data_IF_313390659152
#
_entry.id   IF_313390659152
#
_cell.length_a   1.000
_cell.length_b   1.000
_cell.length_c   1.000
_cell.angle_alpha   90.00
_cell.angle_beta   90.00
_cell.angle_gamma   90.00
#
_symmetry.space_group_name_H-M   'P 1'
#
loop_
_entity.id
_entity.type
_entity.pdbx_description
1 polymer ?
#
# COMPACT_ATOMS: atom_id res chain seq x y z
N UNK A 1 -45.85 40.93 -20.34
CA UNK A 1 -45.63 39.78 -19.79
C UNK A 1 -44.23 39.74 -18.29
N UNK A 2 -44.62 38.76 -17.23
CA UNK A 2 -44.01 38.67 -16.07
C UNK A 2 -43.04 37.46 -15.96
N UNK A 3 -42.02 37.25 -16.48
CA UNK A 3 -40.69 36.15 -16.55
C UNK A 3 -40.62 36.15 -15.00
N UNK A 4 -41.02 35.00 -14.53
CA UNK A 4 -40.69 34.26 -13.56
C UNK A 4 -38.80 33.43 -13.36
N UNK A 5 -38.34 34.05 -12.93
CA UNK A 5 -36.92 33.01 -12.96
C UNK A 5 -37.11 32.22 -11.66
N UNK A 6 -36.77 31.21 -11.71
CA UNK A 6 -36.73 30.04 -10.48
C UNK A 6 -34.96 29.95 -10.70
N UNK A 7 -34.11 30.65 -9.55
CA UNK A 7 -33.23 30.20 -8.78
C UNK A 7 -33.18 29.28 -7.95
N UNK A 8 -32.58 27.87 -8.84
CA UNK A 8 -32.44 26.26 -8.27
C UNK A 8 -31.07 26.53 -7.18
N UNK A 9 -30.98 26.49 -5.48
CA UNK A 9 -29.94 26.76 -5.29
C UNK A 9 -29.93 25.24 -4.43
N UNK A 10 -28.73 24.31 -5.58
CA UNK A 10 -28.70 23.02 -4.74
C UNK A 10 -27.53 22.93 -3.79
N UNK A 11 -27.91 22.62 -2.78
CA UNK A 11 -26.95 21.78 -1.36
C UNK A 11 -25.82 21.03 -2.29
N UNK A 12 -24.87 21.26 -1.79
CA UNK A 12 -23.15 20.49 -2.20
C UNK A 12 -23.36 18.87 -2.25
N UNK A 13 -23.13 18.20 -3.00
CA UNK A 13 -22.84 16.97 -2.66
C UNK A 13 -21.77 16.12 -1.69
N UNK A 14 -22.35 15.30 -1.00
CA UNK A 14 -21.49 14.80 0.34
C UNK A 14 -20.57 13.31 -0.80
N UNK A 15 -19.30 13.42 -1.05
CA UNK A 15 -18.50 12.60 -1.44
C UNK A 15 -17.73 11.59 -0.72
N UNK A 16 -18.03 10.49 -0.52
CA UNK A 16 -17.27 9.10 0.37
C UNK A 16 -16.67 8.38 -0.69
N UNK A 17 -15.31 8.57 -0.10
CA UNK A 17 -14.34 7.16 -0.66
C UNK A 17 -13.94 6.03 0.55
N UNK A 18 -14.26 5.01 -0.20
CA UNK A 18 -13.17 4.41 0.77
C UNK A 18 -12.21 3.47 0.16
N UNK A 19 -11.34 2.16 0.32
CA UNK A 19 -10.35 1.30 -0.07
C UNK A 19 -10.51 0.14 0.21
N UNK A 20 -11.26 -0.65 -0.07
CA UNK A 20 -11.42 -2.30 -0.27
C UNK A 20 -10.33 -3.44 -0.71
N UNK A 21 -9.50 -4.15 0.02
CA UNK A 21 -9.10 -5.36 -1.10
C UNK A 21 -10.34 -6.23 -1.04
N UNK A 22 -10.30 -6.76 -2.28
CA UNK A 22 -10.99 -8.05 -3.41
C UNK A 22 -10.00 -9.09 -3.28
N UNK A 23 -11.14 -9.78 -3.17
CA UNK A 23 -10.27 -11.33 -2.85
C UNK A 23 -9.67 -12.06 -1.63
N UNK A 24 -9.20 -11.20 -0.87
CA UNK A 24 -9.09 -11.88 0.27
C UNK A 24 -7.29 -11.94 0.94
N UNK A 25 -6.67 -11.13 -0.33
CA UNK A 25 -5.32 -11.38 0.14
C UNK A 25 -4.84 -10.16 0.68
N UNK A 26 -4.25 -10.41 1.78
CA UNK A 26 -3.58 -9.41 2.86
C UNK A 26 -2.66 -8.20 1.80
N UNK A 27 -2.90 -6.78 2.47
CA UNK A 27 -2.33 -5.87 1.69
C UNK A 27 -1.05 -5.20 2.69
N UNK A 28 -0.58 -6.53 3.30
CA UNK A 28 1.03 -6.87 4.03
C UNK A 28 1.82 -7.69 3.48
N UNK A 29 2.97 -7.87 2.96
CA UNK A 29 3.89 -8.83 2.58
C UNK A 29 4.58 -8.72 4.44
N UNK A 30 5.18 -10.36 4.48
CA UNK A 30 6.56 -10.69 4.79
C UNK A 30 7.44 -11.38 3.67
N UNK A 31 8.26 -10.68 3.93
CA UNK A 31 9.83 -11.21 2.72
C UNK A 31 10.78 -11.71 3.91
N UNK A 32 10.70 -13.35 3.55
CA UNK A 32 11.73 -14.36 4.00
C UNK A 32 13.37 -13.77 3.04
N UNK A 33 14.11 -13.57 3.88
CA UNK A 33 15.53 -13.11 3.31
C UNK A 33 16.39 -14.50 3.27
N UNK A 34 16.25 -15.09 4.05
CA UNK A 34 17.02 -16.61 3.72
C UNK A 34 16.57 -16.98 2.27
N UNK A 35 15.23 -17.53 2.30
CA UNK A 35 14.48 -18.35 0.87
C UNK A 35 14.37 -17.05 -0.07
N UNK A 36 14.32 -15.58 -0.33
CA UNK A 36 14.32 -14.75 -1.27
C UNK A 36 12.66 -14.58 -1.25
N UNK A 37 11.80 -15.33 -0.51
CA UNK A 37 10.68 -15.29 -0.93
C UNK A 37 9.62 -14.12 -0.17
N UNK A 38 8.42 -14.32 -0.90
CA UNK A 38 7.29 -13.27 -0.23
C UNK A 38 6.27 -14.05 0.01
N UNK A 39 5.48 -13.31 1.31
CA UNK A 39 4.56 -13.93 1.33
C UNK A 39 3.45 -12.84 2.01
N UNK A 40 1.98 -12.45 0.96
CA UNK A 40 2.20 -13.47 -0.39
C UNK A 40 2.99 -12.60 -1.09
N UNK A 41 2.71 -13.56 -1.99
CA UNK A 41 3.65 -12.97 -3.36
C UNK A 41 2.56 -12.45 -4.27
N UNK A 42 2.67 -11.02 -4.90
CA UNK A 42 1.79 -10.48 -5.25
C UNK A 42 2.09 -10.65 -6.96
N UNK A 43 3.32 -11.31 -7.30
CA UNK A 43 3.90 -11.72 -8.78
C UNK A 43 3.09 -12.67 -9.20
N UNK A 44 2.77 -13.54 -8.49
CA UNK A 44 1.49 -15.08 -8.63
C UNK A 44 0.28 -14.65 -8.69
N UNK A 45 -0.69 -14.50 -10.12
CA UNK A 45 -1.61 -14.18 -10.43
C UNK A 45 -2.75 -14.68 -9.27
N UNK A 46 -2.63 -16.00 -8.55
CA UNK A 46 -3.59 -16.35 -7.73
C UNK A 46 -3.46 -15.60 -6.40
N UNK A 47 -2.80 -14.60 -6.09
CA UNK A 47 -2.36 -13.98 -4.66
C UNK A 47 -1.83 -12.78 -5.26
N UNK A 48 -2.53 -11.67 -6.61
CA UNK A 48 -2.13 -10.39 -6.78
C UNK A 48 -3.19 -9.95 -6.20
N UNK A 49 -2.73 -8.69 -5.48
CA UNK A 49 -3.32 -7.55 -4.62
C UNK A 49 -3.87 -7.23 -5.24
N UNK A 50 -5.70 -6.80 -4.96
CA UNK A 50 -6.62 -5.86 -5.55
C UNK A 50 -7.24 -5.12 -4.67
N UNK A 51 -7.43 -3.74 -5.35
CA UNK A 51 -7.72 -2.51 -4.35
C UNK A 51 -8.75 -2.29 -5.18
N UNK A 52 -9.76 -2.02 -4.75
CA UNK A 52 -11.06 -1.48 -5.07
C UNK A 52 -12.05 -0.10 -4.14
N UNK A 53 -11.06 1.08 -5.47
CA UNK A 53 -12.10 1.83 -4.52
C UNK A 53 -13.63 2.41 -4.66
N UNK A 54 -14.16 2.74 -3.13
CA UNK A 54 -15.69 2.38 -3.44
C UNK A 54 -16.07 4.20 -3.53
N UNK A 55 -16.35 4.82 -4.32
CA UNK A 55 -17.22 6.21 -4.10
C UNK A 55 -18.63 6.03 -4.43
N UNK A 56 -19.01 6.48 -3.33
CA UNK A 56 -20.63 6.91 -2.86
C UNK A 56 -20.80 8.38 -2.76
N UNK A 57 -22.12 8.74 -3.63
CA UNK A 57 -22.74 10.46 -2.92
C UNK A 57 -23.33 10.04 -2.52
N UNK A 58 -23.67 10.97 -1.35
CA UNK A 58 -25.19 11.72 -0.54
C UNK A 58 -25.58 13.00 -1.18
N UNK A 59 -26.56 12.91 -1.73
CA UNK A 59 -27.32 14.57 -2.08
C UNK A 59 -28.52 14.52 -0.78
N UNK A 60 -28.12 15.65 -0.51
CA UNK A 60 -29.21 16.63 0.94
C UNK A 60 -30.39 16.85 -0.20
N UNK A 61 -30.54 17.21 -1.20
CA UNK A 61 -32.07 17.52 -1.96
C UNK A 61 -32.41 16.71 -2.57
N UNK A 62 -31.87 15.12 -2.11
CA UNK A 62 -32.73 13.82 -2.43
C UNK A 62 -32.99 13.66 -3.89
N UNK A 63 -32.46 14.53 -5.08
CA UNK A 63 -32.87 14.53 -6.51
C UNK A 63 -31.82 13.35 -6.91
N UNK A 64 -30.33 13.11 -6.65
CA UNK A 64 -29.87 11.94 -7.34
C UNK A 64 -29.95 10.42 -5.83
N UNK A 65 -30.22 9.55 -6.58
CA UNK A 65 -29.95 8.37 -5.44
C UNK A 65 -28.98 8.06 -5.10
N UNK A 66 -28.74 8.01 -4.01
CA UNK A 66 -27.52 7.87 -2.73
C UNK A 66 -26.84 6.59 -3.51
N UNK A 67 -25.49 6.01 -3.22
CA UNK A 67 -25.13 4.62 -3.93
C UNK A 67 -23.62 5.18 -4.30
N UNK A 68 -23.11 3.87 -4.72
CA UNK A 68 -22.11 3.75 -5.51
C UNK A 68 -22.32 4.41 -6.95
N UNK A 69 -20.66 5.58 -7.32
CA UNK A 69 -20.97 6.18 -8.73
C UNK A 69 -19.66 5.76 -9.48
N UNK A 70 -18.86 4.81 -9.32
CA UNK A 70 -17.97 4.11 -9.70
C UNK A 70 -17.82 4.38 -11.22
N UNK A 71 -18.73 4.06 -11.86
CA UNK A 71 -19.28 4.09 -12.91
C UNK A 71 -19.63 5.21 -14.12
N UNK A 72 -19.29 6.56 -13.23
CA UNK A 72 -19.89 7.79 -13.51
C UNK A 72 -18.29 8.49 -12.95
N UNK A 73 -17.57 7.90 -12.65
CA UNK A 73 -16.27 8.34 -12.64
C UNK A 73 -15.69 8.42 -13.51
N UNK A 74 -14.97 9.76 -13.93
CA UNK A 74 -14.06 10.55 -15.27
C UNK A 74 -12.32 10.61 -14.43
N UNK A 75 -11.33 10.85 -15.28
CA UNK A 75 -10.24 11.11 -15.23
C UNK A 75 -9.59 10.33 -14.08
N UNK A 76 -9.55 8.92 -14.01
CA UNK A 76 -9.25 7.51 -13.46
C UNK A 76 -7.86 7.79 -13.59
N UNK A 77 -7.05 8.27 -12.53
CA UNK A 77 -5.33 7.54 -12.39
C UNK A 77 -5.24 7.01 -11.56
N UNK A 78 -4.35 6.23 -11.54
CA UNK A 78 -3.48 5.90 -10.35
C UNK A 78 -2.07 6.51 -10.73
N UNK A 79 -1.33 6.62 -9.35
CA UNK A 79 0.04 6.77 -9.20
C UNK A 79 1.14 6.14 -7.79
N UNK A 80 1.92 5.81 -8.56
CA UNK A 80 2.99 4.91 -7.08
C UNK A 80 4.08 6.52 -6.94
N UNK A 81 3.72 6.60 -6.07
CA UNK A 81 5.01 7.53 -5.12
C UNK A 81 6.44 6.90 -4.88
N UNK A 82 7.34 7.31 -5.20
CA UNK A 82 9.00 6.67 -5.04
C UNK A 82 9.73 8.18 -4.95
N UNK A 83 10.05 8.21 -3.86
CA UNK A 83 10.84 8.53 -3.05
C UNK A 83 10.41 10.44 -3.15
N UNK A 84 9.31 10.35 -2.59
CA UNK A 84 8.32 11.63 -3.34
C UNK A 84 7.39 11.96 -4.40
N UNK A 85 8.36 11.45 -5.25
CA UNK A 85 7.91 11.77 -6.86
C UNK A 85 6.35 11.01 -7.17
N UNK A 86 5.27 11.20 -7.97
CA UNK A 86 4.54 10.46 -8.17
C UNK A 86 4.50 9.97 -9.26
N UNK A 87 4.73 8.76 -10.05
CA UNK A 87 4.33 8.62 -11.61
C UNK A 87 3.09 7.72 -11.87
N UNK A 88 2.68 8.26 -12.50
CA UNK A 88 1.27 7.20 -13.32
C UNK A 88 1.79 6.39 -13.40
N UNK A 89 0.57 5.12 -13.26
CA UNK A 89 0.57 4.10 -13.81
C UNK A 89 -0.47 3.76 -14.83
N UNK A 90 0.32 3.93 -15.66
CA UNK A 90 -0.60 3.88 -17.07
C UNK A 90 -0.86 2.14 -17.26
N UNK A 91 -1.29 1.84 -18.64
CA UNK A 91 -1.74 0.55 -19.45
C UNK A 91 -0.30 -0.16 -19.72
N UNK A 92 0.35 0.32 -19.88
CA UNK A 92 1.49 -0.65 -20.64
C UNK A 92 2.10 -0.97 -19.16
N UNK A 93 2.73 -0.48 -18.18
CA UNK A 93 2.48 -0.77 -16.72
C UNK A 93 2.64 -2.15 -16.43
N UNK A 94 3.18 -2.99 -16.90
CA UNK A 94 3.08 -4.64 -16.46
C UNK A 94 2.85 -4.97 -15.21
N UNK A 95 3.36 -4.23 -14.32
CA UNK A 95 3.16 -4.69 -12.75
C UNK A 95 1.81 -4.28 -11.86
N UNK A 96 1.01 -3.24 -13.03
CA UNK A 96 -0.41 -3.48 -12.52
C UNK A 96 -1.64 -3.32 -13.65
N UNK A 97 -2.39 -3.60 -13.33
CA UNK A 97 -3.67 -3.27 -13.69
C UNK A 97 -4.95 -1.83 -13.52
N UNK A 98 -5.03 -1.58 -14.77
CA UNK A 98 -6.25 -0.51 -14.20
C UNK A 98 -7.52 -0.92 -14.76
N UNK A 99 -8.74 -0.59 -13.68
CA UNK A 99 -9.87 -0.76 -14.83
C UNK A 99 -10.35 0.73 -14.60
N UNK A 100 -10.44 1.22 -15.75
CA UNK A 100 -10.93 2.49 -16.42
C UNK A 100 -12.64 3.12 -16.28
N UNK A 101 -13.67 2.25 -16.62
CA UNK A 101 -14.88 2.15 -16.88
C UNK A 101 -15.72 1.26 -15.95
N UNK A 102 -16.90 0.88 -15.81
CA UNK A 102 -17.89 0.34 -15.52
C UNK A 102 -18.11 0.41 -13.87
N UNK A 103 -18.75 -0.65 -13.08
CA UNK A 103 -19.29 -0.22 -12.13
C UNK A 103 -17.60 -0.55 -11.18
N UNK A 104 -16.75 -1.55 -11.79
CA UNK A 104 -15.01 -1.24 -11.02
C UNK A 104 -14.17 -0.32 -11.36
N UNK A 105 -15.44 0.37 -11.96
CA UNK A 105 -13.98 1.78 -12.29
C UNK A 105 -13.18 1.88 -11.45
N UNK A 106 -12.14 2.34 -11.08
CA UNK A 106 -10.64 2.92 -10.31
C UNK A 106 -9.62 1.48 -10.04
N UNK A 107 -10.90 0.32 -10.50
CA UNK A 107 -10.10 -0.95 -9.56
C UNK A 107 -8.62 -1.23 -9.85
N UNK A 108 -7.66 -1.25 -9.60
CA UNK A 108 -6.30 -1.67 -9.27
C UNK A 108 -5.47 -2.91 -9.01
N UNK A 109 -5.22 -3.43 -9.58
CA UNK A 109 -4.58 -5.23 -9.61
C UNK A 109 -3.18 -4.89 -9.30
N UNK A 110 -2.71 -4.65 -8.22
CA UNK A 110 -0.91 -4.92 -8.26
C UNK A 110 -0.41 -6.29 -8.39
N UNK A 111 0.99 -6.42 -9.07
CA UNK A 111 1.43 -7.51 -9.93
C UNK A 111 3.31 -7.61 -9.51
N UNK A 112 3.39 -6.79 -8.79
CA UNK A 112 4.68 -6.79 -7.90
C UNK A 112 4.13 -6.95 -6.61
N UNK A 113 5.64 -7.08 -6.00
CA UNK A 113 6.16 -6.81 -4.66
C UNK A 113 6.56 -5.56 -4.35
N UNK A 114 5.95 -5.55 -2.86
CA UNK A 114 6.80 -3.89 -2.32
C UNK A 114 7.85 -4.61 -1.62
N UNK A 115 9.07 -3.45 -1.96
CA UNK A 115 10.38 -4.11 -1.30
C UNK A 115 10.29 -3.79 -0.08
N UNK A 116 10.97 -4.94 1.03
CA UNK A 116 11.33 -5.07 2.48
C UNK A 116 12.21 -3.74 2.68
N UNK A 117 11.27 -3.38 3.70
CA UNK A 117 11.48 -2.17 4.99
C UNK A 117 11.33 -0.53 4.23
N UNK A 118 10.88 -0.46 2.41
CA UNK A 118 10.13 0.31 1.97
C UNK A 118 8.87 0.27 1.29
N UNK A 119 7.83 1.38 2.03
CA UNK A 119 6.18 0.88 1.63
C UNK A 119 6.42 1.43 0.34
N UNK A 120 5.27 0.21 -0.22
CA UNK A 120 4.96 1.04 -1.92
C UNK A 120 3.61 2.02 -1.39
N UNK A 121 3.57 3.13 -1.99
CA UNK A 121 2.46 4.29 -1.60
C UNK A 121 1.91 4.92 -2.92
N UNK A 122 0.37 4.25 -2.64
CA UNK A 122 -0.17 4.51 -4.28
C UNK A 122 -1.17 5.27 -3.91
N UNK A 123 -1.58 6.30 -5.21
CA UNK A 123 -2.18 7.42 -5.14
C UNK A 123 -3.50 7.35 -5.83
N UNK A 124 -4.78 7.02 -5.69
CA UNK A 124 -5.92 7.04 -6.61
C UNK A 124 -6.50 8.61 -6.58
N UNK A 125 -6.70 8.77 -7.92
CA UNK A 125 -7.34 9.76 -8.17
C UNK A 125 -8.45 9.82 -9.28
N UNK A 126 -9.54 10.44 -8.83
CA UNK A 126 -10.48 10.51 -10.12
C UNK A 126 -11.70 11.43 -9.85
N UNK A 127 -12.40 11.91 -10.91
CA UNK A 127 -13.46 13.06 -10.86
C UNK A 127 -14.59 12.66 -11.15
N UNK A 128 -15.72 13.30 -10.52
CA UNK A 128 -17.07 13.10 -10.46
C UNK A 128 -17.58 14.32 -11.02
N UNK A 129 -18.58 14.27 -11.89
CA UNK A 129 -19.46 15.51 -12.53
C UNK A 129 -20.96 15.44 -11.43
N UNK A 130 -21.27 16.51 -10.93
CA UNK A 130 -22.69 16.42 -10.30
C UNK A 130 -23.35 16.84 -11.65
N UNK A 131 -24.61 15.81 -11.94
CA UNK A 131 -25.63 16.28 -12.91
C UNK A 131 -26.63 16.89 -12.75
N UNK A 132 -26.49 17.90 -11.64
CA UNK A 132 -27.20 18.91 -11.63
C UNK A 132 -26.72 20.40 -11.35
N UNK A 133 -25.25 20.60 -11.46
CA UNK A 133 -24.80 21.47 -11.30
C UNK A 133 -23.67 21.75 -12.36
N UNK A 134 -23.23 20.65 -13.15
CA UNK A 134 -21.91 20.43 -13.66
C UNK A 134 -20.75 21.11 -12.99
N UNK A 135 -20.65 20.58 -11.23
CA UNK A 135 -19.57 20.73 -10.80
C UNK A 135 -18.78 19.57 -10.71
N UNK A 136 -17.42 19.50 -10.76
CA UNK A 136 -16.46 18.54 -10.93
C UNK A 136 -15.93 18.55 -9.33
N UNK A 137 -16.02 17.13 -8.68
CA UNK A 137 -16.04 16.80 -7.50
C UNK A 137 -14.34 16.04 -7.84
N UNK A 138 -13.29 16.56 -7.15
CA UNK A 138 -11.85 15.84 -7.41
C UNK A 138 -11.85 14.63 -6.16
N UNK A 139 -11.25 13.71 -6.67
CA UNK A 139 -11.35 12.76 -5.85
C UNK A 139 -9.97 12.30 -5.52
N UNK A 140 -9.54 12.37 -4.36
CA UNK A 140 -8.09 11.55 -3.91
C UNK A 140 -8.11 10.44 -2.80
N UNK A 141 -7.63 9.10 -3.18
CA UNK A 141 -7.50 8.49 -1.81
C UNK A 141 -5.95 7.95 -2.22
N UNK A 142 -5.45 8.09 -0.70
CA UNK A 142 -3.95 6.92 -0.92
C UNK A 142 -4.08 5.82 -0.33
N UNK A 143 -2.84 4.93 -0.56
CA UNK A 143 -3.17 3.64 0.42
C UNK A 143 -1.40 3.14 0.55
N UNK A 144 -1.17 2.66 1.25
CA UNK A 144 0.35 1.93 1.41
C UNK A 144 0.24 1.00 1.71
N UNK A 145 1.09 -0.12 1.34
CA UNK A 145 1.59 -1.52 1.55
C UNK A 145 2.69 -1.99 2.02
N UNK A 146 3.00 -2.44 3.04
CA UNK A 146 4.00 -2.64 4.05
C UNK A 146 4.93 -4.23 3.48
N UNK A 147 6.18 -3.95 3.34
CA UNK A 147 6.45 -5.03 3.55
C UNK A 147 7.62 -5.27 4.48
N UNK A 148 7.22 -6.40 5.40
CA UNK A 148 8.41 -6.84 6.92
C UNK A 148 9.43 -7.69 6.26
N UNK A 149 10.53 -7.86 6.93
CA UNK A 149 11.34 -9.07 7.04
C UNK A 149 10.51 -9.82 7.78
N UNK A 150 10.45 -10.99 7.35
CA UNK A 150 10.15 -11.98 8.30
C UNK A 150 11.19 -12.96 9.33
N UNK A 151 12.45 -12.45 8.65
CA UNK A 151 13.51 -13.46 9.60
C UNK A 151 14.06 -12.17 10.74
N UNK A 152 13.33 -12.40 11.88
CA UNK A 152 14.49 -11.88 12.90
C UNK A 152 15.67 -12.63 13.64
N UNK A 153 16.64 -12.82 12.83
CA UNK A 153 17.77 -13.38 13.82
C UNK A 153 18.40 -12.10 13.87
N UNK A 154 18.92 -12.17 15.04
CA UNK A 154 19.72 -11.42 16.18
C UNK A 154 20.96 -12.35 16.42
N UNK A 155 22.10 -11.75 15.32
CA UNK A 155 23.55 -12.58 15.53
C UNK A 155 24.13 -12.29 17.16
N UNK A 156 24.35 -13.27 17.59
CA UNK A 156 24.94 -13.29 18.89
C UNK A 156 26.12 -13.71 18.60
N UNK A 157 27.06 -12.96 19.23
CA UNK A 157 28.58 -13.09 19.57
C UNK A 157 28.59 -13.62 20.50
N UNK A 158 28.96 -14.72 21.37
CA UNK A 158 29.36 -15.13 22.00
C UNK A 158 30.59 -15.50 22.02
N UNK A 159 31.48 -15.09 23.00
CA UNK A 159 32.74 -15.82 23.22
C UNK A 159 32.71 -16.03 24.74
N UNK A 160 33.44 -17.46 24.33
CA UNK A 160 34.02 -18.56 25.64
C UNK A 160 35.59 -17.92 25.82
N UNK A 161 35.86 -17.24 26.98
CA UNK A 161 36.77 -16.68 27.39
C UNK A 161 36.39 -16.66 29.15
N UNK A 162 37.26 -16.92 30.02
CA UNK A 162 37.15 -16.27 31.27
C UNK A 162 37.30 -14.33 31.07
N UNK A 163 36.23 -14.21 32.34
CA UNK A 163 36.16 -12.57 32.45
C UNK A 163 37.62 -12.32 32.75
N UNK A 164 38.42 -12.49 33.49
CA UNK A 164 40.00 -12.40 34.27
C UNK A 164 40.88 -13.51 34.10
N UNK A 165 41.55 -13.45 33.68
CA UNK A 165 43.10 -14.11 33.47
C UNK A 165 43.97 -13.56 34.79
N UNK A 166 44.68 -14.42 35.25
CA UNK A 166 45.61 -14.53 35.97
C UNK A 166 47.11 -14.39 35.15
N UNK A 167 47.98 -13.38 35.28
CA UNK A 167 48.90 -13.46 34.62
C UNK A 167 50.15 -14.91 35.81
N UNK A 168 50.84 -15.73 35.22
CA UNK A 168 51.83 -15.99 36.16
C UNK A 168 53.23 -15.77 35.38
N UNK A 169 54.20 -15.13 36.15
CA UNK A 169 55.05 -14.24 35.97
C UNK A 169 56.20 -15.94 36.11
N UNK A 170 56.10 -16.89 36.14
CA UNK A 170 57.10 -18.01 36.35
C UNK A 170 56.34 -19.01 35.36
N UNK A 171 55.34 -19.14 34.60
CA UNK A 171 54.89 -19.73 33.36
C UNK A 171 55.23 -19.22 32.02
N UNK A 172 55.75 -19.02 31.53
CA UNK A 172 56.50 -19.09 29.77
C UNK A 172 55.35 -19.17 28.86
N UNK A 173 54.36 -19.90 29.24
CA UNK A 173 53.70 -20.37 28.79
C UNK A 173 52.35 -19.93 28.86
N UNK A 174 51.67 -18.76 28.90
CA UNK A 174 50.08 -18.55 29.33
C UNK A 174 49.94 -17.68 27.91
N UNK A 175 49.38 -18.68 27.28
CA UNK A 175 48.42 -18.40 26.30
C UNK A 175 46.91 -18.67 26.86
N UNK A 176 45.96 -17.82 26.47
CA UNK A 176 44.40 -17.88 26.61
C UNK A 176 43.94 -17.91 25.27
N UNK A 177 43.70 -19.55 25.21
CA UNK A 177 42.65 -19.82 23.73
C UNK A 177 40.82 -18.79 23.93
N UNK A 178 40.38 -17.90 22.95
CA UNK A 178 39.36 -17.51 22.97
C UNK A 178 38.35 -18.29 21.97
N UNK A 179 37.44 -18.91 22.36
CA UNK A 179 36.33 -19.04 21.00
C UNK A 179 35.47 -18.02 20.87
N UNK A 180 35.44 -18.18 19.54
CA UNK A 180 34.95 -17.19 19.62
C UNK A 180 33.40 -18.07 18.81
N UNK A 181 31.94 -18.00 18.68
CA UNK A 181 31.16 -18.50 18.01
C UNK A 181 30.02 -17.30 17.82
N UNK A 182 29.50 -17.35 16.78
CA UNK A 182 28.50 -16.39 16.27
C UNK A 182 27.02 -17.73 15.97
N UNK A 183 25.84 -17.25 16.97
CA UNK A 183 25.04 -17.94 17.21
C UNK A 183 23.92 -16.96 16.30
N UNK A 184 22.97 -17.57 15.42
CA UNK A 184 21.63 -17.07 14.84
C UNK A 184 20.87 -17.80 15.77
N UNK A 185 19.97 -16.35 16.44
CA UNK A 185 18.96 -16.67 17.65
C UNK A 185 17.61 -16.42 17.20
N UNK A 186 16.68 -16.83 16.53
CA UNK A 186 15.22 -16.15 16.88
C UNK A 186 14.87 -15.26 17.88
N UNK A 187 14.14 -14.53 17.24
CA UNK A 187 13.15 -13.77 18.91
C UNK A 187 12.05 -14.74 18.64
#
# INVERSE_FOLDING_TARGET
MKTKRFDFNFKPLQINVSMVVVGGVPDSQNYDADTDTYTPDYTISASNLVYQPIVSRLDKDEILTPGPINQDLTNIVWKEIVGGVGTTIDDANKSFAVVRSGASAGRLTIKKNAKPQIPMNLVFEADYTDKRTNQVYHITKTRQIKCQNATTYIPLLVLDAADTTIYNPLNDQDTQTVHASLRLGAN
#
